data_IF_209676039846
#
_entry.id   IF_209676039846
#
_cell.length_a   1.000
_cell.length_b   1.000
_cell.length_c   1.000
_cell.angle_alpha   90.00
_cell.angle_beta   90.00
_cell.angle_gamma   90.00
#
_symmetry.space_group_name_H-M   'P 1'
#
loop_
_entity.id
_entity.type
_entity.pdbx_description
1 polymer ?
#
# COMPACT_ATOMS: atom_id res chain seq x y z
N UNK A 1 -6.61 12.28 -27.88
CA UNK A 1 -6.02 10.76 -27.46
C UNK A 1 -6.03 10.23 -28.71
N UNK A 2 -6.52 10.17 -30.11
CA UNK A 2 -7.10 9.00 -30.70
C UNK A 2 -6.61 8.84 -31.57
N UNK A 3 -5.32 9.86 -31.99
CA UNK A 3 -4.06 8.90 -33.07
C UNK A 3 -3.13 8.58 -32.88
N UNK A 4 -2.45 7.63 -30.97
CA UNK A 4 -1.84 7.20 -30.82
C UNK A 4 -1.98 6.24 -29.95
N UNK A 5 -3.14 6.29 -29.27
CA UNK A 5 -3.63 5.08 -28.46
C UNK A 5 -4.58 4.16 -28.61
N UNK A 6 -4.35 3.30 -29.42
CA UNK A 6 -5.69 2.35 -29.51
C UNK A 6 -5.58 1.14 -28.48
N UNK A 7 -4.72 1.18 -27.51
CA UNK A 7 -4.73 -0.01 -26.75
C UNK A 7 -4.65 0.39 -25.25
N UNK A 8 -5.64 0.01 -24.79
CA UNK A 8 -5.67 0.57 -22.99
C UNK A 8 -4.65 -0.31 -22.49
N UNK A 9 -3.82 0.89 -21.58
CA UNK A 9 -2.62 0.20 -20.34
C UNK A 9 -3.42 -1.16 -20.06
N UNK A 10 -2.74 -2.03 -19.16
CA UNK A 10 -3.14 -3.16 -17.92
C UNK A 10 -2.91 -3.18 -17.14
N UNK A 11 -1.89 -2.22 -16.79
CA UNK A 11 -1.49 -1.77 -14.70
C UNK A 11 -1.53 -0.52 -15.16
N UNK A 12 -1.92 0.33 -13.68
CA UNK A 12 -1.49 1.34 -13.42
C UNK A 12 -1.48 1.60 -12.12
N UNK A 13 0.50 1.85 -12.28
CA UNK A 13 1.32 1.74 -11.26
C UNK A 13 1.11 3.48 -9.97
N UNK A 14 0.66 3.51 -8.83
CA UNK A 14 0.36 4.50 -8.36
C UNK A 14 0.95 4.51 -6.94
N UNK A 15 1.05 5.43 -5.75
CA UNK A 15 0.68 5.58 -4.54
C UNK A 15 -0.30 5.53 -4.23
N UNK A 16 -0.30 3.94 -3.05
CA UNK A 16 -1.39 3.76 -2.16
C UNK A 16 -0.96 3.32 -1.04
N UNK A 17 -1.95 3.94 -0.15
CA UNK A 17 -1.67 3.54 1.78
C UNK A 17 -2.70 3.81 2.28
N UNK A 18 -3.14 3.76 3.72
CA UNK A 18 -4.45 3.84 4.76
C UNK A 18 -4.73 5.34 4.35
N UNK A 19 -3.56 6.20 4.61
CA UNK A 19 -3.85 7.46 4.91
C UNK A 19 -3.73 8.15 3.13
N UNK A 20 -3.66 7.23 1.95
CA UNK A 20 -3.78 7.87 0.55
C UNK A 20 -4.34 7.02 -0.33
N UNK A 21 -5.48 7.16 -0.19
CA UNK A 21 -6.39 5.60 -1.09
C UNK A 21 -6.72 6.24 -2.68
N UNK A 22 -6.82 7.56 -2.98
CA UNK A 22 -7.29 7.88 -4.12
C UNK A 22 -8.16 7.10 -4.78
N UNK A 23 -9.39 6.92 -4.59
CA UNK A 23 -10.63 6.32 -4.55
C UNK A 23 -11.03 6.52 -6.01
N UNK A 24 -11.05 7.98 -6.17
CA UNK A 24 -11.11 8.05 -7.66
C UNK A 24 -10.72 7.66 -8.58
N UNK A 25 -9.21 7.32 -8.40
CA UNK A 25 -8.15 6.54 -9.92
C UNK A 25 -8.61 5.10 -9.84
N UNK A 26 -9.05 4.66 -8.48
CA UNK A 26 -9.32 3.26 -8.09
C UNK A 26 -10.85 2.77 -9.00
N UNK A 27 -11.91 3.77 -8.58
CA UNK A 27 -13.00 3.57 -9.43
C UNK A 27 -12.93 3.82 -10.87
N UNK A 28 -12.09 4.77 -11.21
CA UNK A 28 -11.47 4.46 -12.76
C UNK A 28 -10.68 3.77 -13.59
N UNK A 29 -9.90 3.22 -12.42
CA UNK A 29 -8.91 2.20 -13.40
C UNK A 29 -9.83 0.78 -13.22
N UNK A 30 -11.00 0.27 -12.06
CA UNK A 30 -11.84 -0.52 -12.28
C UNK A 30 -12.78 -0.69 -13.24
N UNK A 31 -13.36 0.49 -13.34
CA UNK A 31 -14.08 0.99 -14.50
C UNK A 31 -13.39 0.35 -15.98
N UNK A 32 -12.25 0.99 -16.10
CA UNK A 32 -11.57 0.74 -17.61
C UNK A 32 -10.82 -0.39 -17.62
N UNK A 33 -10.94 -1.74 -16.59
CA UNK A 33 -10.36 -2.51 -16.29
C UNK A 33 -9.14 -2.76 -16.55
N UNK A 34 -8.19 -1.79 -15.59
CA UNK A 34 -6.77 -1.62 -15.66
C UNK A 34 -6.46 -2.04 -14.55
N UNK A 35 -5.71 -2.84 -13.73
CA UNK A 35 -5.52 -3.10 -12.73
C UNK A 35 -4.15 -2.44 -12.13
N UNK A 36 -4.75 -2.00 -10.64
CA UNK A 36 -3.99 -1.39 -9.65
C UNK A 36 -2.29 -1.63 -9.03
N UNK A 37 -1.07 -1.24 -9.09
CA UNK A 37 -0.38 -1.77 -8.36
C UNK A 37 0.53 -0.91 -8.04
N UNK A 38 1.14 -1.31 -6.76
CA UNK A 38 1.67 -0.28 -6.06
C UNK A 38 3.28 -0.75 -5.56
N UNK A 39 4.48 0.11 -5.56
CA UNK A 39 5.76 -0.22 -4.86
C UNK A 39 5.99 0.07 -4.12
N UNK A 40 6.30 -0.63 -2.87
CA UNK A 40 6.78 -0.26 -1.60
C UNK A 40 8.15 -0.34 -1.69
N UNK A 41 8.79 0.88 -1.44
CA UNK A 41 10.21 0.91 -1.11
C UNK A 41 10.85 0.53 0.03
N UNK A 42 11.50 -0.33 0.39
CA UNK A 42 12.08 -0.89 1.67
C UNK A 42 12.70 -0.27 2.68
N UNK A 43 12.65 -0.69 3.59
CA UNK A 43 13.02 -0.35 5.69
C UNK A 43 14.55 -0.01 5.75
N UNK A 44 15.16 0.88 4.98
CA UNK A 44 16.28 1.45 5.27
C UNK A 44 16.25 2.38 7.04
N UNK A 45 16.80 1.74 8.07
CA UNK A 45 17.10 1.74 8.83
C UNK A 45 16.43 3.88 8.77
N UNK A 46 15.59 4.52 9.74
CA UNK A 46 15.58 5.33 10.06
C UNK A 46 14.73 6.62 8.93
N UNK A 47 14.50 5.44 7.60
CA UNK A 47 13.50 6.46 6.67
C UNK A 47 12.53 5.47 6.01
N UNK A 48 11.17 5.24 6.37
CA UNK A 48 10.88 4.07 5.83
C UNK A 48 8.96 4.27 5.70
N UNK A 49 8.72 4.21 4.74
CA UNK A 49 8.07 5.21 3.82
C UNK A 49 8.23 6.25 3.04
N UNK A 50 9.06 6.39 2.65
CA UNK A 50 9.43 7.48 1.54
C UNK A 50 9.76 6.88 0.42
N UNK A 51 8.92 6.07 -0.39
CA UNK A 51 8.85 5.07 -1.21
C UNK A 51 7.88 5.68 -2.66
N UNK A 52 6.88 6.48 -2.24
CA UNK A 52 5.94 7.03 -2.86
C UNK A 52 5.58 8.20 -3.42
N UNK A 53 5.33 9.12 -2.61
CA UNK A 53 5.91 10.52 -2.77
C UNK A 53 6.80 11.15 -2.47
N UNK A 54 7.58 12.27 -3.53
CA UNK A 54 8.11 13.28 -3.79
C UNK A 54 7.98 13.95 -2.58
N UNK A 55 6.80 13.93 -1.73
CA UNK A 55 5.91 14.85 -0.89
C UNK A 55 5.68 13.40 0.79
N UNK A 56 5.72 12.23 0.59
CA UNK A 56 5.84 11.04 1.33
C UNK A 56 7.22 11.58 2.21
N UNK A 57 8.25 12.58 1.72
CA UNK A 57 9.36 12.34 2.27
C UNK A 57 9.40 12.80 3.98
N UNK A 58 7.46 13.42 4.35
CA UNK A 58 7.10 14.69 5.09
C UNK A 58 6.40 13.53 6.53
N UNK A 59 6.51 12.23 5.85
CA UNK A 59 5.07 11.57 6.58
C UNK A 59 5.57 10.13 7.61
N UNK A 60 6.36 10.71 8.47
CA UNK A 60 7.11 9.62 9.76
C UNK A 60 5.52 9.16 10.19
N UNK A 61 4.67 9.45 9.83
CA UNK A 61 3.58 9.36 10.77
C UNK A 61 2.76 8.11 10.41
N UNK A 62 2.61 7.14 9.34
CA UNK A 62 2.17 6.54 9.00
C UNK A 62 3.01 4.59 9.89
N UNK A 63 4.05 5.02 9.84
CA UNK A 63 4.75 4.00 10.50
C UNK A 63 4.50 4.07 11.87
N UNK A 64 4.42 5.44 12.59
CA UNK A 64 3.89 5.62 13.98
C UNK A 64 2.43 6.01 14.41
N UNK A 65 1.88 5.19 13.25
CA UNK A 65 0.19 5.00 13.86
C UNK A 65 -0.27 4.76 14.71
N UNK A 66 -0.85 5.17 15.62
CA UNK A 66 -1.12 3.67 16.51
C UNK A 66 -2.16 2.75 16.23
N UNK A 67 -2.78 2.83 15.11
CA UNK A 67 -3.75 1.85 14.97
C UNK A 67 -2.98 1.06 13.87
N UNK A 68 -1.99 1.84 13.50
CA UNK A 68 -0.97 0.19 12.57
C UNK A 68 0.25 -0.48 13.46
N UNK A 69 0.60 0.37 14.68
CA UNK A 69 1.02 -0.32 16.19
C UNK A 69 0.20 -1.20 16.71
N UNK A 70 -0.56 -1.17 16.80
CA UNK A 70 -1.82 -1.77 17.67
C UNK A 70 -2.02 -3.46 16.64
N UNK A 71 -2.65 -3.44 15.20
CA UNK A 71 -2.92 -4.02 14.78
C UNK A 71 -1.30 -4.94 14.51
N UNK A 72 -0.33 -3.98 14.69
CA UNK A 72 1.34 -5.12 14.31
C UNK A 72 1.42 -5.68 15.77
N UNK A 73 1.02 -5.41 16.62
CA UNK A 73 1.15 -6.02 17.97
C UNK A 73 0.34 -7.24 18.42
N UNK A 74 -1.18 -7.26 17.71
CA UNK A 74 -2.14 -7.99 17.91
C UNK A 74 -2.15 -9.04 16.71
N UNK A 75 -1.60 -8.82 15.54
CA UNK A 75 -1.19 -9.88 14.63
C UNK A 75 0.42 -10.23 14.67
N UNK A 76 1.39 -10.26 15.57
CA UNK A 76 2.24 -10.51 16.00
C UNK A 76 3.34 -10.65 14.88
N UNK A 77 3.06 -9.20 13.84
CA UNK A 77 3.62 -9.03 12.42
C UNK A 77 4.46 -7.75 12.61
N UNK A 78 4.63 -6.98 11.42
CA UNK A 78 5.77 -5.82 11.57
C UNK A 78 4.32 -4.76 10.46
N UNK A 79 5.01 -3.60 11.19
CA UNK A 79 3.50 -2.70 10.00
C UNK A 79 3.41 -2.34 8.60
N UNK A 80 4.50 -3.18 8.05
CA UNK A 80 5.26 -3.03 6.56
C UNK A 80 4.30 -4.23 6.03
N UNK A 81 4.07 -5.57 6.74
CA UNK A 81 3.22 -6.60 6.25
C UNK A 81 1.63 -6.23 6.55
N UNK A 82 1.61 -5.78 7.39
CA UNK A 82 -0.05 -5.08 8.12
C UNK A 82 -0.31 -3.75 6.75
N UNK A 83 0.65 -3.54 5.81
CA UNK A 83 0.33 -2.08 4.77
C UNK A 83 0.46 -2.27 3.94
N UNK A 84 1.22 -3.91 3.28
CA UNK A 84 0.98 -4.80 2.42
C UNK A 84 -0.33 -5.57 2.33
N UNK A 85 -0.55 -6.34 3.25
CA UNK A 85 -1.94 -6.95 3.42
C UNK A 85 -3.02 -6.17 3.37
N UNK A 86 -3.35 -4.65 3.82
CA UNK A 86 -3.80 -3.63 3.64
C UNK A 86 -4.17 -3.70 1.95
N UNK A 87 -3.07 -3.40 1.42
CA UNK A 87 -3.61 -3.44 -0.34
C UNK A 87 -3.74 -4.89 -0.95
N UNK A 88 -3.35 -5.62 -0.35
CA UNK A 88 -3.41 -6.77 -1.17
C UNK A 88 -5.13 -7.33 -0.76
N UNK A 89 -5.47 -6.76 0.47
CA UNK A 89 -6.95 -7.01 0.62
C UNK A 89 -7.97 -6.35 -0.49
N UNK A 90 -7.56 -5.09 -0.90
CA UNK A 90 -8.29 -4.45 -1.66
C UNK A 90 -8.16 -4.59 -2.95
N UNK A 91 -7.55 -6.00 -3.52
CA UNK A 91 -7.17 -6.19 -4.69
C UNK A 91 -6.02 -5.75 -5.40
N UNK A 92 -5.58 -4.82 -4.64
CA UNK A 92 -4.42 -4.27 -5.63
C UNK A 92 -2.99 -4.90 -5.47
N UNK A 93 -2.11 -5.20 -6.40
CA UNK A 93 -1.19 -5.66 -6.55
C UNK A 93 0.00 -4.86 -5.86
N UNK A 94 1.25 -5.86 -5.31
CA UNK A 94 1.90 -5.33 -4.56
C UNK A 94 3.29 -5.78 -5.06
N UNK A 95 4.23 -4.57 -5.17
CA UNK A 95 5.40 -4.83 -5.77
C UNK A 95 6.75 -4.25 -4.05
N UNK A 96 6.95 -4.88 -3.23
CA UNK A 96 8.17 -4.55 -2.13
C UNK A 96 9.59 -4.66 -2.76
N UNK A 97 10.39 -3.87 -3.10
CA UNK A 97 11.65 -3.61 -3.36
C UNK A 97 12.91 -3.99 -1.75
N UNK A 98 13.15 -4.78 -1.78
CA UNK A 98 13.94 -5.34 -0.52
C UNK A 98 15.72 -5.72 -1.60
N UNK A 99 16.67 -5.63 -0.45
CA UNK A 99 18.26 -6.13 -1.40
C UNK A 99 18.03 -6.81 -0.40
N UNK A 100 17.49 -7.32 1.02
CA UNK A 100 17.75 -8.17 2.37
C UNK A 100 17.02 -9.10 2.09
N UNK A 101 17.53 -10.55 2.14
CA UNK A 101 16.87 -11.41 2.00
C UNK A 101 15.91 -12.12 2.82
N UNK A 102 16.34 -11.23 4.03
CA UNK A 102 15.66 -11.86 5.77
C UNK A 102 14.11 -10.72 5.30
N UNK A 103 13.59 -9.65 4.64
CA UNK A 103 13.28 -8.83 4.79
C UNK A 103 12.18 -9.47 3.18
N UNK A 104 13.16 -9.55 2.25
CA UNK A 104 12.26 -10.28 1.12
C UNK A 104 11.52 -10.91 1.11
N UNK A 105 11.43 -12.22 2.32
CA UNK A 105 10.97 -13.19 2.92
C UNK A 105 9.75 -13.20 3.51
N UNK A 106 10.35 -11.72 4.29
CA UNK A 106 9.15 -11.17 5.35
C UNK A 106 7.85 -10.41 4.52
N UNK A 107 8.33 -9.98 3.20
CA UNK A 107 7.40 -9.53 2.26
C UNK A 107 6.40 -10.27 2.07
N UNK A 108 7.12 -11.72 1.59
CA UNK A 108 6.11 -12.49 0.73
C UNK A 108 4.71 -13.00 2.15
N UNK A 109 5.55 -13.60 3.18
CA UNK A 109 4.61 -13.77 4.38
C UNK A 109 2.99 -12.87 4.38
N UNK A 110 3.54 -11.39 3.68
CA UNK A 110 2.21 -10.64 3.89
C UNK A 110 1.04 -11.00 3.40
N UNK A 111 1.46 -11.95 1.92
CA UNK A 111 0.27 -12.80 1.23
C UNK A 111 -0.87 -13.64 2.39
N UNK A 112 -0.35 -14.30 3.35
CA UNK A 112 -0.94 -15.16 4.69
C UNK A 112 -1.09 -14.30 5.59
N UNK A 113 -1.20 -12.89 5.47
CA UNK A 113 -1.76 -12.17 6.72
C UNK A 113 -3.11 -11.58 6.36
N UNK A 114 -4.51 -12.24 6.84
CA UNK A 114 -5.75 -11.78 7.43
C UNK A 114 -5.93 -10.58 8.00
N UNK A 115 -6.17 -9.49 7.80
CA UNK A 115 -6.37 -8.02 8.17
C UNK A 115 -8.11 -8.57 8.50
N UNK A 116 -8.69 -8.72 9.61
CA UNK A 116 -10.17 -8.39 10.30
C UNK A 116 -11.19 -7.09 8.78
N UNK A 117 -12.11 -6.99 8.65
CA UNK A 117 -13.03 -5.87 9.31
C UNK A 117 -12.53 -4.86 9.77
N UNK A 118 -12.98 -5.36 10.67
CA UNK A 118 -12.09 -3.89 12.01
C UNK A 118 -10.78 -3.32 11.73
N UNK A 119 -9.97 -4.17 11.62
CA UNK A 119 -8.75 -3.60 10.93
C UNK A 119 -8.68 -2.83 9.96
N UNK A 120 -9.39 -3.41 8.74
CA UNK A 120 -9.26 -2.39 7.42
C UNK A 120 -10.24 -1.30 7.95
N UNK A 121 -11.70 -1.42 8.92
CA UNK A 121 -11.98 0.23 8.89
C UNK A 121 -10.85 1.19 9.96
N UNK A 122 -10.51 0.62 10.35
CA UNK A 122 -9.58 1.60 11.87
C UNK A 122 -8.37 1.89 10.88
N UNK A 123 -7.75 1.06 10.01
CA UNK A 123 -6.57 1.61 9.33
C UNK A 123 -6.84 2.84 8.19
N UNK A 124 -8.46 2.86 8.54
CA UNK A 124 -8.94 4.02 6.84
C UNK A 124 -8.81 5.43 7.60
N UNK A 125 -8.44 6.24 8.19
CA UNK A 125 -8.88 7.60 8.91
C UNK A 125 -9.98 8.43 8.57
N UNK A 126 -10.99 8.77 8.70
CA UNK A 126 -12.22 9.71 8.36
C UNK A 126 -11.58 11.22 8.23
N UNK A 127 -10.08 11.64 8.77
CA UNK A 127 -9.77 12.58 7.64
C UNK A 127 -9.11 12.64 6.99
N UNK A 128 -9.07 12.11 6.13
CA UNK A 128 -8.65 11.64 4.57
C UNK A 128 -9.38 11.38 3.73
N UNK A 129 -9.91 12.26 2.99
CA UNK A 129 -11.06 12.03 2.30
C UNK A 129 -9.98 12.74 0.55
N UNK A 130 -9.61 11.96 0.00
CA UNK A 130 -8.94 12.44 -1.37
C UNK A 130 -8.76 11.08 -2.29
#
# INVERSE_FOLDING_TARGET
MNKYLNKKPSVNQIEFHPHFRRNDIREFCKNEGIHLQVFLKDNCKTKIFKAFSPMARQQPELLNDPVVKRITEEHKTTPQKVLLSFAISQGIGVVPKSSNPEWICSNFDSLDLKLTVKDLDELIPNQYNY
#
